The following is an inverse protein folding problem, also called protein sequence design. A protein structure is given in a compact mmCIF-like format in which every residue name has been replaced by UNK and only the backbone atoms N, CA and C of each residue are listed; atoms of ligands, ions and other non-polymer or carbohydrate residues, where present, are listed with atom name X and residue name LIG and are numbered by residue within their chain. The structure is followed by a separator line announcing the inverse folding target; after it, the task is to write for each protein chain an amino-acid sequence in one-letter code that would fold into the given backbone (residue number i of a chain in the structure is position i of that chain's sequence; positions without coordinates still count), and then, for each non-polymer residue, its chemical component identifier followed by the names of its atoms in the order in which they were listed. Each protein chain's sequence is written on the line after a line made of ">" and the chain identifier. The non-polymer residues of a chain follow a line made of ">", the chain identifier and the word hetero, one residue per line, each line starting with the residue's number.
data_IF_528807521153
#
_entry.id   IF_528807521153
#
_cell.length_a   1.000
_cell.length_b   1.000
_cell.length_c   1.000
_cell.angle_alpha   90.00
_cell.angle_beta   90.00
_cell.angle_gamma   90.00
#
_symmetry.space_group_name_H-M   'P 1'
#
loop_
_entity.id
_entity.type
_entity.pdbx_description
1 polymer ?
#
# COMPACT_ATOMS: atom_id res chain seq x y z
N UNK A 1 11.43 -46.32 -11.95
CA UNK A 1 12.43 -45.06 -11.65
C UNK A 1 11.99 -43.78 -12.77
N UNK A 2 11.29 -44.16 -13.73
CA UNK A 2 10.39 -43.37 -14.33
C UNK A 2 9.03 -42.48 -14.06
N UNK A 3 8.27 -43.35 -13.49
CA UNK A 3 6.89 -43.00 -12.88
C UNK A 3 7.51 -42.08 -11.76
N UNK A 4 8.18 -41.78 -11.06
CA UNK A 4 7.87 -40.70 -9.46
C UNK A 4 8.37 -39.47 -10.24
N UNK A 5 8.98 -39.63 -11.17
CA UNK A 5 9.38 -38.25 -11.91
C UNK A 5 8.21 -37.44 -12.50
N UNK A 6 7.52 -38.08 -13.15
CA UNK A 6 6.53 -38.26 -14.03
C UNK A 6 5.55 -37.42 -13.43
N UNK A 7 4.92 -38.01 -11.79
CA UNK A 7 4.50 -37.62 -11.03
C UNK A 7 4.49 -36.15 -10.53
N UNK A 8 6.05 -35.58 -10.45
CA UNK A 8 6.67 -34.38 -9.37
C UNK A 8 6.41 -33.75 -10.58
N UNK A 9 6.71 -33.75 -12.02
CA UNK A 9 6.49 -32.86 -13.05
C UNK A 9 4.58 -32.69 -13.01
N UNK A 10 3.52 -33.74 -12.70
CA UNK A 10 2.33 -33.54 -12.88
C UNK A 10 1.99 -32.22 -11.73
N UNK A 11 2.67 -32.61 -10.63
CA UNK A 11 2.44 -31.73 -9.25
C UNK A 11 2.72 -30.73 -9.16
N UNK A 12 4.01 -30.73 -9.84
CA UNK A 12 4.65 -28.94 -10.43
C UNK A 12 3.36 -28.18 -11.04
N UNK A 13 2.97 -28.81 -12.08
CA UNK A 13 2.34 -27.94 -13.03
C UNK A 13 1.29 -27.94 -12.18
N UNK A 14 0.24 -28.74 -11.91
CA UNK A 14 -0.98 -28.53 -10.73
C UNK A 14 -0.77 -27.65 -9.98
N UNK A 15 0.36 -27.29 -9.05
CA UNK A 15 0.93 -26.28 -8.14
C UNK A 15 0.80 -25.13 -8.52
N UNK A 16 1.65 -25.03 -9.74
CA UNK A 16 1.61 -23.40 -10.93
C UNK A 16 0.17 -23.00 -10.99
N UNK A 17 -0.98 -23.94 -11.77
CA UNK A 17 -2.06 -23.31 -11.83
C UNK A 17 -2.91 -23.04 -10.89
N UNK A 18 -2.92 -24.09 -9.13
CA UNK A 18 -3.71 -23.28 -8.48
C UNK A 18 -2.86 -22.00 -7.94
N UNK A 19 -1.67 -22.00 -7.57
CA UNK A 19 -1.28 -20.23 -7.67
C UNK A 19 -1.16 -19.62 -8.60
N UNK A 20 -1.83 -19.46 -9.88
CA UNK A 20 -2.36 -18.38 -10.73
C UNK A 20 -3.86 -18.22 -10.50
N UNK A 21 -4.57 -19.37 -9.97
CA UNK A 21 -5.92 -19.06 -9.59
C UNK A 21 -6.06 -18.52 -7.62
N UNK A 22 -4.82 -18.52 -7.05
CA UNK A 22 -4.36 -18.02 -5.62
C UNK A 22 -4.45 -16.46 -6.41
N UNK A 23 -3.82 -16.09 -7.05
CA UNK A 23 -2.74 -14.64 -7.56
C UNK A 23 -4.40 -13.70 -7.94
N UNK A 24 -4.58 -14.26 -8.57
CA UNK A 24 -6.47 -13.80 -8.92
C UNK A 24 -6.90 -13.67 -8.05
N UNK A 25 -7.13 -14.54 -7.35
CA UNK A 25 -8.27 -14.43 -6.26
C UNK A 25 -7.82 -13.06 -4.93
N UNK A 26 -6.27 -13.25 -5.16
CA UNK A 26 -6.07 -12.12 -3.99
C UNK A 26 -5.60 -10.83 -4.64
N UNK A 27 -5.70 -10.99 -5.84
CA UNK A 27 -6.16 -9.45 -6.39
C UNK A 27 -7.51 -9.42 -6.38
N UNK A 28 -8.46 -9.29 -6.86
CA UNK A 28 -9.65 -9.23 -6.70
C UNK A 28 -9.84 -8.91 -5.34
N UNK A 29 -9.56 -9.76 -4.05
CA UNK A 29 -9.47 -9.70 -2.48
C UNK A 29 -9.12 -8.24 -2.08
N UNK A 30 -8.00 -7.90 -2.47
CA UNK A 30 -7.61 -6.64 -2.32
C UNK A 30 -7.86 -5.58 -2.74
N UNK A 31 -8.52 -5.34 -4.21
CA UNK A 31 -9.38 -4.41 -4.81
C UNK A 31 -10.87 -4.84 -4.21
N UNK A 32 -11.38 -5.54 -3.99
CA UNK A 32 -12.73 -5.30 -2.70
C UNK A 32 -12.07 -4.79 -1.43
N UNK A 33 -11.25 -5.25 -0.82
CA UNK A 33 -10.35 -4.71 0.12
C UNK A 33 -10.01 -3.03 0.18
N UNK A 34 -9.46 -2.68 -0.74
CA UNK A 34 -9.34 -0.98 -1.04
C UNK A 34 -10.58 -0.31 -0.89
N UNK A 35 -11.48 -0.94 -1.56
CA UNK A 35 -12.99 -0.18 -1.94
C UNK A 35 -13.63 -0.01 -0.54
N UNK A 36 -13.46 -0.93 0.19
CA UNK A 36 -13.93 -1.34 1.51
C UNK A 36 -13.43 -0.60 2.37
N UNK A 37 -12.40 -0.04 2.85
CA UNK A 37 -11.74 0.81 3.73
C UNK A 37 -11.89 2.43 2.89
N UNK A 38 -11.94 2.87 1.66
CA UNK A 38 -12.69 3.94 1.51
C UNK A 38 -13.96 4.47 2.17
N UNK A 39 -15.08 3.49 1.75
CA UNK A 39 -15.84 3.94 2.11
C UNK A 39 -16.29 4.01 4.14
N UNK A 40 -15.34 2.67 4.53
CA UNK A 40 -15.51 2.99 5.71
C UNK A 40 -14.58 4.19 6.16
N UNK A 41 -13.68 4.73 6.03
CA UNK A 41 -12.94 5.44 6.16
C UNK A 41 -13.80 7.19 5.82
N UNK A 42 -14.36 7.03 4.57
CA UNK A 42 -15.22 8.14 4.54
C UNK A 42 -16.03 8.47 5.45
N UNK A 43 -16.93 7.24 5.95
CA UNK A 43 -18.21 7.36 6.63
C UNK A 43 -17.62 7.55 8.57
N UNK A 44 -16.55 6.93 8.86
CA UNK A 44 -15.36 7.32 10.12
C UNK A 44 -15.16 8.37 10.48
N UNK A 45 -14.95 9.28 9.10
CA UNK A 45 -14.37 10.53 9.04
C UNK A 45 -15.91 11.64 9.16
N UNK A 46 -16.65 11.24 8.71
CA UNK A 46 -17.96 11.87 8.32
C UNK A 46 -18.78 12.16 10.04
N UNK A 47 -18.98 11.32 10.11
CA UNK A 47 -19.30 10.81 11.81
C UNK A 47 -18.73 10.99 12.59
N UNK A 48 -17.20 11.87 12.67
CA UNK A 48 -16.16 12.01 14.28
C UNK A 48 -15.95 10.97 14.81
N UNK A 49 -15.73 9.79 14.48
CA UNK A 49 -15.62 8.36 15.04
C UNK A 49 -14.62 7.87 14.88
N UNK A 50 -13.50 7.32 15.78
CA UNK A 50 -12.29 6.93 16.38
C UNK A 50 -12.32 5.31 15.92
N UNK A 51 -13.73 4.56 16.31
CA UNK A 51 -13.60 3.00 16.33
C UNK A 51 -15.06 2.59 15.83
N UNK A 52 -15.46 1.46 15.65
CA UNK A 52 -16.53 0.71 15.20
C UNK A 52 -16.06 -1.05 15.85
N UNK A 53 -16.93 -0.81 16.96
CA UNK A 53 -17.18 -2.85 17.45
C UNK A 53 -17.64 -3.55 16.82
N UNK A 54 -17.49 -4.41 16.55
CA UNK A 54 -18.57 -5.73 15.89
C UNK A 54 -18.57 -6.88 17.18
N UNK A 55 -19.07 -7.63 16.69
CA UNK A 55 -19.07 -9.06 17.34
C UNK A 55 -17.61 -9.87 17.17
N UNK A 56 -17.08 -9.66 16.08
CA UNK A 56 -16.01 -10.79 15.56
C UNK A 56 -14.89 -9.96 15.85
N UNK A 57 -14.54 -8.54 16.16
CA UNK A 57 -13.49 -7.04 16.08
C UNK A 57 -14.19 -5.78 16.07
N UNK A 58 -13.09 -5.21 16.18
CA UNK A 58 -13.00 -3.63 15.89
C UNK A 58 -12.55 -3.02 14.62
N UNK A 59 -12.81 -1.95 14.18
CA UNK A 59 -12.06 -1.31 13.21
C UNK A 59 -11.80 0.22 13.53
N UNK A 60 -10.77 0.69 13.82
CA UNK A 60 -10.08 1.22 14.40
C UNK A 60 -9.66 2.56 13.53
N UNK A 61 -9.61 3.91 13.11
CA UNK A 61 -9.04 4.81 12.75
C UNK A 61 -8.15 5.84 13.19
N UNK A 62 -7.01 5.49 12.73
CA UNK A 62 -5.79 6.53 12.78
C UNK A 62 -5.08 7.29 12.35
N UNK A 63 -4.21 8.18 12.63
CA UNK A 63 -3.69 9.37 11.96
C UNK A 63 -2.31 8.57 11.78
N UNK A 64 -1.92 8.30 10.71
CA UNK A 64 -0.54 7.42 10.19
C UNK A 64 0.26 8.48 9.58
N UNK A 65 1.97 8.54 9.85
CA UNK A 65 2.95 9.35 9.90
C UNK A 65 3.48 8.46 8.43
N UNK A 66 3.19 9.12 7.40
CA UNK A 66 3.77 8.22 6.19
C UNK A 66 4.75 9.66 5.77
N UNK A 67 5.48 8.61 5.45
CA UNK A 67 7.06 9.62 4.12
C UNK A 67 6.43 9.84 2.71
N UNK A 68 6.54 11.54 2.54
CA UNK A 68 6.53 11.72 1.81
C UNK A 68 7.32 11.50 0.76
N UNK A 69 7.27 10.24 -0.32
CA UNK A 69 8.40 10.35 -1.43
C UNK A 69 7.99 11.30 -2.63
N UNK A 70 9.09 12.18 -2.86
CA UNK A 70 9.27 12.76 -3.79
C UNK A 70 10.29 12.34 -4.58
N UNK A 71 9.57 12.15 -6.12
CA UNK A 71 11.06 11.62 -7.17
C UNK A 71 12.01 13.07 -7.52
N UNK A 72 13.26 12.48 -7.20
CA UNK A 72 14.70 13.56 -7.56
C UNK A 72 14.12 14.27 -8.54
N UNK A 73 13.96 13.42 -10.05
CA UNK A 73 13.83 13.81 -11.28
C UNK A 73 12.60 15.49 -11.27
N UNK A 74 11.23 14.26 -10.83
CA UNK A 74 9.80 15.74 -11.14
C UNK A 74 10.28 16.84 -9.84
N UNK A 75 11.32 16.68 -8.78
CA UNK A 75 11.60 17.85 -7.69
C UNK A 75 12.49 18.81 -8.90
N UNK A 76 13.87 18.20 -9.63
CA UNK A 76 14.54 18.64 -10.27
C UNK A 76 14.00 20.02 -11.61
N UNK A 77 13.23 19.03 -12.20
CA UNK A 77 12.59 19.59 -13.21
C UNK A 77 11.52 20.77 -12.72
N UNK A 78 10.75 20.54 -11.76
CA UNK A 78 10.28 21.93 -11.22
C UNK A 78 11.06 23.33 -10.53
N UNK A 79 12.18 22.58 -10.01
CA UNK A 79 13.38 23.95 -9.35
C UNK A 79 13.65 24.77 -10.46
N UNK A 80 14.31 23.60 -11.28
CA UNK A 80 15.06 24.29 -12.19
C UNK A 80 14.03 24.82 -13.25
N UNK A 81 13.13 24.78 -13.83
CA UNK A 81 12.05 25.66 -14.25
C UNK A 81 11.88 27.32 -13.90
N UNK A 82 12.37 27.21 -12.66
CA UNK A 82 12.53 28.70 -11.83
C UNK A 82 13.25 29.18 -11.12
N UNK A 83 14.89 27.99 -11.45
CA UNK A 83 16.23 28.72 -10.87
C UNK A 83 16.71 29.03 -12.30
N UNK A 84 16.54 28.00 -13.38
CA UNK A 84 16.90 27.80 -14.67
C UNK A 84 18.79 27.99 -14.80
N UNK A 85 19.23 27.06 -13.23
CA UNK A 85 20.19 26.81 -13.11
C UNK A 85 20.50 25.46 -12.66
N UNK A 86 20.91 25.01 -13.07
CA UNK A 86 20.82 23.31 -13.28
C UNK A 86 21.90 22.89 -11.77
N UNK A 87 22.77 23.32 -11.51
CA UNK A 87 23.81 22.60 -10.44
C UNK A 87 23.33 23.61 -9.10
N UNK A 88 22.49 24.64 -8.71
CA UNK A 88 21.66 25.18 -7.69
C UNK A 88 20.71 23.98 -7.65
N UNK A 89 19.85 23.67 -8.70
CA UNK A 89 18.47 22.83 -8.61
C UNK A 89 18.50 21.79 -8.01
N UNK A 90 19.80 20.88 -8.88
CA UNK A 90 20.36 19.83 -7.71
C UNK A 90 20.74 19.94 -6.36
N UNK A 91 21.79 20.79 -5.93
CA UNK A 91 22.02 21.06 -4.56
C UNK A 91 20.67 20.86 -4.07
N UNK A 92 19.46 21.89 -4.36
CA UNK A 92 18.44 22.08 -3.40
C UNK A 92 18.09 20.75 -3.66
N UNK A 93 17.56 20.06 -4.93
CA UNK A 93 16.49 18.84 -4.58
C UNK A 93 16.99 17.84 -3.94
N UNK A 94 18.96 17.66 -3.73
CA UNK A 94 18.90 16.77 -2.52
C UNK A 94 18.90 17.28 -1.42
N UNK A 95 18.84 18.37 -1.25
CA UNK A 95 18.56 18.87 0.47
C UNK A 95 17.76 18.78 0.74
N UNK A 96 16.14 18.51 -0.26
CA UNK A 96 14.86 18.68 -0.12
C UNK A 96 14.33 16.90 0.40
N UNK A 97 15.44 16.42 -0.42
CA UNK A 97 15.40 14.77 -0.27
C UNK A 97 15.62 14.46 0.87
N UNK A 98 16.83 14.61 1.29
CA UNK A 98 17.56 14.88 3.03
C UNK A 98 16.68 15.12 3.75
N UNK A 99 15.98 16.30 3.94
CA UNK A 99 14.69 16.62 5.09
C UNK A 99 12.98 16.12 4.84
N UNK A 100 13.37 14.95 4.89
CA UNK A 100 12.31 13.77 4.23
C UNK A 100 10.72 14.65 5.76
N UNK A 101 10.06 15.20 4.69
CA UNK A 101 8.26 15.42 5.51
C UNK A 101 7.61 14.29 5.05
N UNK A 102 7.35 14.48 6.78
CA UNK A 102 6.18 13.64 6.65
C UNK A 102 4.66 14.03 7.21
N UNK A 103 3.44 13.56 6.01
CA UNK A 103 2.15 13.74 6.47
C UNK A 103 1.64 13.23 7.44
N UNK A 104 0.52 13.15 7.87
CA UNK A 104 -0.55 12.46 9.14
C UNK A 104 -1.75 11.94 7.40
N UNK A 105 -1.72 10.81 7.04
CA UNK A 105 -2.57 10.49 6.52
C UNK A 105 -3.57 9.47 7.62
N UNK A 106 -4.98 9.75 7.43
CA UNK A 106 -5.86 8.75 8.37
C UNK A 106 -6.17 7.35 7.47
N UNK A 107 -6.21 6.27 7.83
CA UNK A 107 -5.82 4.85 8.06
C UNK A 107 -7.06 4.48 8.62
N UNK A 108 -7.59 3.07 8.29
CA UNK A 108 -8.58 1.72 9.13
C UNK A 108 -7.21 1.05 9.56
N UNK A 109 -7.77 -0.27 10.34
CA UNK A 109 -6.60 -1.10 11.26
C UNK A 109 -8.68 -2.08 11.31
N UNK A 110 -8.02 -3.42 10.87
CA UNK A 110 -9.25 -4.49 11.39
C UNK A 110 -8.60 -4.83 12.53
N UNK A 111 -8.88 -5.35 14.17
CA UNK A 111 -9.12 -5.97 15.23
C UNK A 111 -9.61 -6.93 15.11
N UNK A 112 -9.32 -8.11 14.65
CA UNK A 112 -10.24 -9.36 14.77
C UNK A 112 -10.10 -10.44 16.40
N UNK A 113 -10.51 -10.17 17.08
CA UNK A 113 -11.28 -11.08 18.60
C UNK A 113 -10.71 -12.80 18.50
N UNK A 114 -9.10 -13.06 18.42
CA UNK A 114 -9.33 -14.42 19.08
C UNK A 114 -9.97 -14.74 19.81
N UNK A 115 -10.93 -15.83 19.32
CA UNK A 115 -11.65 -16.87 20.25
C UNK A 115 -11.16 -17.58 21.39
#
# INVERSE_FOLDING_TARGET
>A
MGSDIQQTFQNYLDVHKSLSKMRKEQKETKSLLDKLEKEIKEYMTENDMDSIALKDGEIILYSKKVSQTFKKEVLMEKINEHLKDSQESERLTESILQNKKYVLQDKIKAVIKKK
#
